data_IF_989656507415
#
_entry.id   IF_989656507415
#
_cell.length_a   1.000
_cell.length_b   1.000
_cell.length_c   1.000
_cell.angle_alpha   90.00
_cell.angle_beta   90.00
_cell.angle_gamma   90.00
#
_symmetry.space_group_name_H-M   'P 1'
#
loop_
_entity.id
_entity.type
_entity.pdbx_description
1 polymer ?
#
# COMPACT_ATOMS: atom_id res chain seq x y z
N UNK A 1 16.09 -7.54 9.95
CA UNK A 1 16.96 -7.22 11.61
C UNK A 1 18.12 -6.83 11.37
N UNK A 2 18.44 -5.50 11.85
CA UNK A 2 19.71 -4.56 11.79
C UNK A 2 20.14 -5.07 13.26
N UNK A 3 21.89 -5.04 12.85
CA UNK A 3 22.99 -4.99 14.19
C UNK A 3 23.57 -3.92 14.17
N UNK A 4 23.75 -3.77 15.86
CA UNK A 4 24.76 -2.94 16.23
C UNK A 4 25.75 -3.44 16.70
N UNK A 5 27.51 -2.73 16.96
CA UNK A 5 28.20 -3.19 17.47
C UNK A 5 28.81 -1.61 18.11
N UNK A 6 28.44 -1.77 19.06
CA UNK A 6 28.76 -0.44 20.52
C UNK A 6 27.81 0.81 20.14
N UNK A 7 26.64 0.27 19.61
CA UNK A 7 25.63 0.98 19.34
C UNK A 7 25.88 1.72 17.43
N UNK A 8 26.73 1.67 16.73
CA UNK A 8 27.14 1.93 15.49
C UNK A 8 26.80 0.77 14.84
N UNK A 9 25.90 1.41 13.64
CA UNK A 9 25.10 0.09 12.90
C UNK A 9 26.38 -0.54 12.11
N UNK A 10 25.91 -2.07 11.89
CA UNK A 10 26.97 -3.17 11.52
C UNK A 10 25.88 -3.98 10.22
N UNK A 11 26.57 -3.77 9.22
CA UNK A 11 26.04 -4.16 8.15
C UNK A 11 26.29 -5.58 7.71
N UNK A 12 24.84 -6.39 7.52
CA UNK A 12 25.24 -8.05 6.54
C UNK A 12 26.14 -8.29 5.93
N UNK A 13 26.66 -9.36 5.86
CA UNK A 13 27.51 -9.50 4.49
C UNK A 13 28.78 -8.63 4.59
N UNK A 14 29.01 -7.91 5.67
CA UNK A 14 30.65 -7.09 5.58
C UNK A 14 31.56 -7.87 6.62
N UNK A 15 32.58 -7.94 6.17
CA UNK A 15 33.59 -7.91 6.63
C UNK A 15 33.96 -6.55 8.33
N UNK A 16 34.24 -6.48 9.51
CA UNK A 16 34.12 -5.56 10.25
C UNK A 16 35.33 -6.06 11.53
N UNK A 17 35.35 -5.63 12.47
CA UNK A 17 36.86 -5.37 12.76
C UNK A 17 36.36 -4.63 14.47
N UNK A 18 36.67 -5.30 15.10
CA UNK A 18 36.36 -4.75 16.94
C UNK A 18 37.50 -3.92 17.23
N UNK A 19 37.09 -3.32 18.15
CA UNK A 19 37.93 -2.24 18.73
C UNK A 19 39.66 -2.84 19.57
N UNK A 20 39.37 -3.91 19.54
CA UNK A 20 40.46 -5.04 19.82
C UNK A 20 41.43 -5.09 19.10
N UNK A 21 40.87 -4.65 17.62
CA UNK A 21 41.56 -5.18 16.25
C UNK A 21 41.03 -6.35 15.73
N UNK A 22 40.31 -7.31 16.36
CA UNK A 22 40.21 -8.32 15.88
C UNK A 22 39.54 -8.21 14.04
N UNK A 23 39.35 -9.22 13.56
CA UNK A 23 38.97 -9.21 12.04
C UNK A 23 37.58 -10.03 12.04
N UNK A 24 37.03 -9.87 11.49
CA UNK A 24 35.23 -11.18 11.29
C UNK A 24 34.79 -10.91 9.93
N UNK A 25 34.79 -12.30 9.57
CA UNK A 25 34.74 -12.40 8.21
C UNK A 25 32.79 -11.86 8.32
N UNK A 26 32.37 -11.72 6.70
CA UNK A 26 31.50 -11.07 5.95
C UNK A 26 30.29 -12.18 6.96
N UNK A 27 30.45 -13.26 6.73
CA UNK A 27 29.22 -14.06 7.19
C UNK A 27 29.39 -14.26 8.63
N UNK A 28 30.06 -13.99 9.24
CA UNK A 28 30.24 -14.18 10.85
C UNK A 28 28.31 -13.66 11.62
N UNK A 29 28.34 -12.27 11.55
CA UNK A 29 26.84 -12.43 11.90
C UNK A 29 25.83 -13.02 11.44
N UNK A 30 25.65 -14.18 10.63
CA UNK A 30 24.67 -15.29 10.01
C UNK A 30 24.84 -16.00 10.68
N UNK A 31 26.45 -16.59 10.88
CA UNK A 31 26.91 -17.94 11.41
C UNK A 31 26.69 -17.98 13.25
N UNK A 32 27.05 -17.19 14.07
CA UNK A 32 27.26 -16.68 14.88
C UNK A 32 26.03 -16.82 15.83
N UNK A 33 26.28 -17.74 17.30
CA UNK A 33 25.20 -17.71 17.65
C UNK A 33 24.75 -16.23 18.63
N UNK A 34 23.86 -15.75 19.21
CA UNK A 34 23.13 -14.66 20.15
C UNK A 34 23.81 -14.48 20.96
N UNK A 35 24.95 -15.44 22.12
CA UNK A 35 25.98 -15.56 22.57
C UNK A 35 27.11 -14.96 22.61
N UNK A 36 27.44 -15.57 21.22
CA UNK A 36 28.91 -14.98 20.98
C UNK A 36 28.54 -13.68 20.02
N UNK A 37 27.12 -13.14 20.10
CA UNK A 37 27.12 -11.86 19.42
C UNK A 37 27.23 -10.66 20.83
N UNK A 38 26.75 -11.15 21.96
CA UNK A 38 26.67 -10.63 23.06
C UNK A 38 27.77 -10.23 23.43
N UNK A 39 28.44 -10.73 23.47
CA UNK A 39 29.79 -11.09 24.07
C UNK A 39 30.86 -10.09 23.62
N UNK A 40 30.55 -9.77 22.09
CA UNK A 40 31.62 -9.08 21.38
C UNK A 40 30.90 -7.38 21.44
N UNK A 41 29.73 -7.86 22.14
CA UNK A 41 28.73 -6.08 22.28
C UNK A 41 28.27 -5.52 20.90
N UNK A 42 27.81 -7.09 20.40
CA UNK A 42 26.84 -6.76 19.15
C UNK A 42 25.26 -7.15 19.33
N UNK A 43 24.77 -5.96 19.56
CA UNK A 43 23.02 -6.05 19.56
C UNK A 43 22.11 -6.08 18.60
N UNK A 44 21.50 -6.93 18.51
CA UNK A 44 20.35 -7.00 17.54
C UNK A 44 19.10 -5.92 17.65
N UNK A 45 19.05 -5.24 16.48
CA UNK A 45 17.68 -3.63 16.73
C UNK A 45 16.88 -4.37 15.28
N UNK A 46 15.88 -4.25 16.43
CA UNK A 46 14.61 -4.71 15.41
C UNK A 46 14.66 -3.59 14.41
N UNK A 47 14.64 -4.09 12.97
CA UNK A 47 14.10 -2.99 11.83
C UNK A 47 13.05 -1.66 12.21
N UNK A 48 13.43 -0.34 11.62
CA UNK A 48 12.49 0.11 12.21
C UNK A 48 11.38 0.20 10.93
N UNK A 49 9.83 0.41 12.03
CA UNK A 49 8.60 0.34 11.37
C UNK A 49 8.33 0.81 10.37
N UNK A 50 8.26 -0.16 9.24
CA UNK A 50 7.92 0.73 8.17
C UNK A 50 6.28 0.62 7.77
N UNK A 51 5.51 2.61 8.08
CA UNK A 51 4.77 2.64 7.59
C UNK A 51 4.41 2.65 6.29
N UNK A 52 2.83 2.82 5.96
CA UNK A 52 2.55 3.05 5.07
C UNK A 52 2.41 5.07 4.92
N UNK A 53 2.90 4.99 3.81
CA UNK A 53 3.26 6.91 3.56
C UNK A 53 2.19 7.42 3.19
N UNK A 54 1.00 6.76 2.81
CA UNK A 54 -0.30 7.35 2.26
C UNK A 54 -1.15 7.56 3.52
N UNK A 55 -0.69 7.00 4.73
CA UNK A 55 -1.33 7.96 6.02
C UNK A 55 -0.64 8.03 6.77
N UNK A 56 1.01 7.63 6.93
CA UNK A 56 2.01 8.04 7.98
C UNK A 56 2.84 9.04 7.59
N UNK A 57 3.30 10.06 8.80
CA UNK A 57 4.79 9.84 8.20
C UNK A 57 6.02 9.43 8.30
N UNK A 58 6.96 9.78 8.10
CA UNK A 58 8.01 9.03 8.32
C UNK A 58 8.12 8.37 9.70
N UNK A 59 8.12 9.68 10.91
CA UNK A 59 8.04 9.03 11.91
C UNK A 59 7.37 8.29 12.57
N UNK A 60 6.25 7.92 12.00
CA UNK A 60 5.25 6.70 12.51
C UNK A 60 4.16 7.72 12.73
N UNK A 61 4.21 9.01 13.07
CA UNK A 61 3.10 9.90 12.90
C UNK A 61 2.01 9.76 12.09
N UNK A 62 0.83 9.78 12.54
CA UNK A 62 -0.77 9.62 11.79
C UNK A 62 -0.49 11.34 11.06
N UNK A 63 -0.75 10.80 9.38
CA UNK A 63 -1.24 11.96 9.09
C UNK A 63 -2.61 12.86 9.40
N UNK A 64 -2.89 14.29 8.93
CA UNK A 64 -4.20 14.63 9.32
C UNK A 64 -5.24 14.14 8.70
N UNK A 65 -5.96 13.42 9.25
CA UNK A 65 -7.30 12.50 8.88
C UNK A 65 -8.58 12.82 7.85
N UNK A 66 -8.67 14.45 7.93
CA UNK A 66 -9.31 14.64 6.87
C UNK A 66 -8.57 15.32 5.61
N UNK A 67 -7.61 15.29 5.18
CA UNK A 67 -6.14 15.54 4.35
C UNK A 67 -6.63 14.53 3.69
N UNK A 68 -6.36 13.25 4.21
CA UNK A 68 -5.82 12.03 4.14
C UNK A 68 -7.23 11.07 3.24
N UNK A 69 -8.47 11.66 3.82
CA UNK A 69 -9.59 10.94 3.63
C UNK A 69 -9.80 11.76 1.84
N UNK A 70 -9.33 13.63 1.87
CA UNK A 70 -9.95 13.85 0.59
C UNK A 70 -8.96 13.57 -0.51
N UNK A 71 -7.46 13.55 -0.25
CA UNK A 71 -6.58 12.70 -1.25
C UNK A 71 -6.92 11.35 -1.74
N UNK A 72 -7.65 10.52 -1.04
CA UNK A 72 -8.29 9.25 -1.35
C UNK A 72 -9.59 9.27 -2.27
N UNK A 73 -10.21 10.27 -2.08
CA UNK A 73 -11.88 10.02 -2.73
C UNK A 73 -11.19 10.67 -3.93
N UNK A 74 -10.73 11.76 -4.00
CA UNK A 74 -9.91 12.56 -5.36
C UNK A 74 -9.32 11.72 -5.79
N UNK A 75 -8.97 10.39 -5.42
CA UNK A 75 -7.62 9.34 -6.44
C UNK A 75 -9.17 8.08 -6.66
N UNK A 76 -10.43 8.34 -5.86
CA UNK A 76 -10.95 7.19 -6.34
C UNK A 76 -11.97 8.00 -7.71
N UNK A 77 -12.38 9.30 -7.78
CA UNK A 77 -12.57 9.62 -8.82
C UNK A 77 -11.70 9.87 -9.75
N UNK A 78 -10.40 9.64 -9.68
CA UNK A 78 -9.56 9.80 -11.43
C UNK A 78 -9.75 8.21 -11.38
N UNK A 79 -9.69 7.01 -10.76
CA UNK A 79 -9.89 5.90 -11.05
C UNK A 79 -10.87 5.88 -11.93
N UNK A 80 -12.29 5.70 -11.10
CA UNK A 80 -13.51 5.85 -11.39
C UNK A 80 -13.46 6.56 -13.17
N UNK A 81 -13.33 7.47 -13.24
CA UNK A 81 -13.08 8.57 -14.13
C UNK A 81 -12.64 7.68 -15.21
N UNK A 82 -11.13 7.29 -15.54
CA UNK A 82 -10.02 6.53 -15.95
C UNK A 82 -10.94 5.34 -16.83
N UNK A 83 -11.57 4.52 -15.54
CA UNK A 83 -12.19 3.49 -16.02
C UNK A 83 -13.71 3.76 -16.95
N UNK A 84 -14.03 4.87 -17.01
CA UNK A 84 -15.63 5.38 -17.87
C UNK A 84 -15.28 5.33 -19.17
N UNK A 85 -13.53 6.40 -19.11
CA UNK A 85 -12.98 7.10 -20.41
C UNK A 85 -12.70 6.18 -21.23
N UNK A 86 -13.04 4.98 -20.89
CA UNK A 86 -12.57 3.92 -22.27
C UNK A 86 -13.59 3.62 -23.41
N UNK A 87 -14.99 4.31 -22.39
CA UNK A 87 -16.72 3.71 -22.69
C UNK A 87 -17.33 4.87 -23.00
N UNK A 88 -16.54 6.29 -23.40
CA UNK A 88 -17.38 7.52 -23.73
C UNK A 88 -17.34 7.62 -24.99
N UNK A 89 -16.78 6.92 -25.80
CA UNK A 89 -17.16 7.17 -27.32
C UNK A 89 -18.49 6.41 -27.42
N UNK A 90 -18.92 5.78 -26.86
CA UNK A 90 -20.42 5.02 -26.85
C UNK A 90 -21.20 6.02 -26.74
N UNK A 91 -20.91 6.61 -25.39
CA UNK A 91 -21.90 7.86 -25.27
C UNK A 91 -22.06 9.26 -26.25
N UNK A 92 -20.95 9.53 -27.11
CA UNK A 92 -20.95 10.71 -28.10
C UNK A 92 -21.73 10.06 -28.90
N UNK A 93 -21.61 8.80 -29.11
CA UNK A 93 -22.21 7.93 -30.63
C UNK A 93 -23.61 8.04 -30.34
N UNK A 94 -24.30 7.54 -29.35
CA UNK A 94 -25.02 7.51 -29.30
C UNK A 94 -26.03 9.00 -28.99
N UNK A 95 -25.31 10.75 -28.68
CA UNK A 95 -25.85 11.67 -28.85
C UNK A 95 -25.89 12.16 -30.20
N UNK A 96 -24.84 11.90 -31.23
CA UNK A 96 -24.84 12.36 -32.52
C UNK A 96 -25.44 11.82 -33.37
N UNK A 97 -25.34 10.16 -33.28
CA UNK A 97 -26.36 9.03 -34.18
C UNK A 97 -27.58 8.01 -33.51
N UNK A 98 -27.92 8.68 -32.41
CA UNK A 98 -28.98 7.61 -31.92
C UNK A 98 -28.91 6.44 -31.44
N UNK A 99 -27.27 6.02 -31.73
CA UNK A 99 -26.97 4.50 -31.50
C UNK A 99 -27.08 4.26 -30.07
N UNK A 100 -27.78 3.04 -29.59
CA UNK A 100 -27.81 2.63 -28.42
C UNK A 100 -26.67 2.28 -27.85
N UNK A 101 -26.38 2.54 -27.00
CA UNK A 101 -25.11 1.74 -25.83
C UNK A 101 -25.59 0.22 -25.43
N UNK A 102 -24.58 -0.62 -25.81
CA UNK A 102 -24.61 -1.89 -25.37
C UNK A 102 -24.60 -2.06 -23.75
N UNK A 103 -25.71 -2.55 -23.92
CA UNK A 103 -26.18 -2.78 -22.40
C UNK A 103 -24.77 -3.66 -21.41
N UNK A 104 -23.98 -4.59 -21.56
CA UNK A 104 -22.92 -4.70 -20.94
C UNK A 104 -22.15 -3.39 -20.94
N UNK A 105 -22.02 -2.35 -22.09
CA UNK A 105 -21.18 -0.94 -21.19
C UNK A 105 -22.48 -0.50 -20.30
N UNK A 106 -23.61 -0.15 -20.87
CA UNK A 106 -24.11 0.89 -19.37
C UNK A 106 -23.99 0.36 -18.42
N UNK A 107 -24.36 -0.91 -18.03
CA UNK A 107 -24.22 -1.88 -16.59
C UNK A 107 -22.56 -1.71 -16.07
N UNK A 108 -21.90 -1.73 -16.84
CA UNK A 108 -20.35 -1.73 -16.39
C UNK A 108 -20.03 -0.45 -15.98
N UNK A 109 -21.10 0.93 -16.91
CA UNK A 109 -20.34 2.30 -16.10
C UNK A 109 -21.66 2.72 -15.34
N UNK A 110 -22.35 2.07 -15.25
CA UNK A 110 -23.08 2.39 -13.49
C UNK A 110 -22.83 1.85 -12.55
N UNK A 111 -22.24 0.69 -12.74
CA UNK A 111 -21.52 -0.20 -11.65
C UNK A 111 -19.96 0.40 -11.02
N UNK A 112 -19.37 1.12 -12.04
CA UNK A 112 -18.23 1.82 -11.89
C UNK A 112 -18.64 3.09 -11.09
N UNK A 113 -19.75 3.71 -11.54
CA UNK A 113 -20.15 5.02 -10.79
C UNK A 113 -20.32 4.64 -8.98
N UNK A 114 -21.62 3.49 -8.71
CA UNK A 114 -21.61 2.92 -7.81
C UNK A 114 -20.56 2.74 -7.02
N UNK A 115 -19.60 1.60 -7.77
CA UNK A 115 -18.41 1.69 -6.82
C UNK A 115 -17.57 2.84 -6.09
N UNK A 116 -17.59 3.53 -6.99
CA UNK A 116 -16.85 5.39 -6.57
C UNK A 116 -17.64 5.93 -5.32
N UNK A 117 -18.63 6.03 -5.69
CA UNK A 117 -19.75 6.52 -4.69
C UNK A 117 -19.93 5.69 -3.53
N UNK A 118 -19.50 4.10 -3.28
CA UNK A 118 -19.85 3.22 -2.37
C UNK A 118 -18.33 3.15 -1.64
N UNK A 119 -16.86 3.62 -2.40
CA UNK A 119 -15.88 3.75 -1.52
C UNK A 119 -15.52 5.02 -1.18
N UNK A 120 -15.93 6.25 -1.82
CA UNK A 120 -16.38 7.23 -1.01
C UNK A 120 -16.90 7.41 0.29
N UNK A 121 -18.16 6.65 0.38
CA UNK A 121 -18.69 6.41 1.74
C UNK A 121 -17.98 5.31 2.57
N UNK A 122 -17.06 4.32 2.02
CA UNK A 122 -16.34 3.83 3.28
C UNK A 122 -15.27 4.50 3.50
N UNK A 123 -14.38 5.04 3.08
CA UNK A 123 -13.59 6.28 3.17
C UNK A 123 -13.94 7.13 4.53
N UNK A 124 -15.24 7.93 4.19
CA UNK A 124 -15.51 9.05 4.76
C UNK A 124 -16.30 7.82 6.10
N UNK A 125 -16.50 6.51 6.45
CA UNK A 125 -16.98 5.97 7.49
C UNK A 125 -15.66 5.60 8.35
N UNK A 126 -14.72 5.60 7.52
CA UNK A 126 -13.60 5.48 8.71
C UNK A 126 -12.94 6.66 9.96
N UNK A 127 -13.65 6.51 10.88
CA UNK A 127 -13.47 7.16 12.53
C UNK A 127 -11.13 7.38 12.06
N UNK A 128 -10.88 6.96 12.21
CA UNK A 128 -9.28 7.69 12.25
C UNK A 128 -8.55 6.77 11.17
N UNK A 129 -7.14 7.05 11.70
CA UNK A 129 -5.91 6.40 10.38
C UNK A 129 -6.10 4.44 10.56
N UNK A 130 -6.09 3.97 11.19
CA UNK A 130 -6.43 2.43 11.83
C UNK A 130 -7.41 1.90 10.52
N UNK A 131 -8.72 2.75 10.68
CA UNK A 131 -9.57 1.99 10.22
C UNK A 131 -9.22 2.13 8.56
N UNK A 132 -9.10 3.61 8.19
CA UNK A 132 -7.92 3.14 6.61
C UNK A 132 -7.42 2.61 6.00
N UNK A 133 -6.15 2.22 7.08
CA UNK A 133 -4.88 1.18 6.60
C UNK A 133 -6.34 -0.13 6.71
N UNK A 134 -7.08 -0.42 7.58
CA UNK A 134 -7.99 -1.59 7.00
C UNK A 134 -8.64 -1.48 6.18
N UNK A 135 -9.37 -0.66 5.94
CA UNK A 135 -9.83 -0.77 4.31
C UNK A 135 -9.27 -0.73 3.29
N UNK A 136 -8.04 -0.14 3.32
CA UNK A 136 -7.10 -0.40 2.34
C UNK A 136 -6.34 -1.61 2.23
N UNK A 137 -6.48 -2.89 3.17
CA UNK A 137 -5.77 -3.83 3.30
C UNK A 137 -6.78 -5.09 2.66
N UNK A 138 -6.34 -6.24 3.21
CA UNK A 138 -6.98 -7.22 3.04
C UNK A 138 -7.85 -8.04 4.29
N UNK A 139 -8.67 -8.91 3.81
CA UNK A 139 -9.31 -10.01 5.05
C UNK A 139 -8.15 -11.38 4.75
N UNK A 140 -8.43 -11.89 5.53
CA UNK A 140 -7.47 -13.26 5.94
C UNK A 140 -7.27 -13.72 4.63
N UNK A 141 -9.05 -14.31 3.99
CA UNK A 141 -8.92 -15.32 3.12
C UNK A 141 -8.45 -14.46 1.79
N UNK A 142 -7.37 -13.11 1.69
CA UNK A 142 -6.89 -12.09 0.34
C UNK A 142 -8.01 -11.56 -0.09
N UNK A 143 -9.18 -10.98 -0.12
CA UNK A 143 -10.19 -9.89 -0.11
C UNK A 143 -9.77 -9.01 -0.47
N UNK A 144 -10.31 -8.24 -0.71
CA UNK A 144 -9.90 -6.79 -0.56
C UNK A 144 -11.04 -6.54 0.58
N UNK A 145 -11.06 -5.68 1.37
CA UNK A 145 -11.79 -5.01 2.38
C UNK A 145 -12.42 -3.93 1.74
N UNK A 146 -11.99 -3.42 1.22
CA UNK A 146 -12.60 -1.76 -0.07
C UNK A 146 -13.87 -2.59 -1.01
N UNK A 147 -15.11 -1.94 -1.09
CA UNK A 147 -15.45 -2.40 -2.69
C UNK A 147 -15.09 -2.38 -3.72
N UNK A 148 -14.85 -3.50 -4.75
CA UNK A 148 -14.53 -3.49 -5.74
C UNK A 148 -14.77 -2.90 -6.65
N UNK A 149 -14.46 -2.52 -7.98
CA UNK A 149 -14.94 -1.80 -8.96
C UNK A 149 -15.11 -3.21 -9.78
N UNK A 150 -16.29 -3.40 -11.02
CA UNK A 150 -16.53 -3.89 -11.78
C UNK A 150 -15.78 -4.60 -12.81
N UNK A 151 -15.66 -5.49 -12.95
CA UNK A 151 -14.56 -6.20 -14.19
C UNK A 151 -15.04 -5.70 -15.63
N UNK A 152 -13.84 -5.42 -16.08
CA UNK A 152 -14.43 -4.64 -17.49
C UNK A 152 -15.13 -5.42 -18.52
N UNK A 153 -15.98 -5.11 -18.74
CA UNK A 153 -16.34 -6.00 -20.05
C UNK A 153 -15.60 -7.07 -21.37
N UNK A 154 -14.55 -6.03 -21.84
CA UNK A 154 -13.85 -6.22 -22.47
C UNK A 154 -12.23 -6.89 -22.47
N UNK A 155 -12.17 -7.06 -20.83
CA UNK A 155 -11.13 -7.30 -20.23
C UNK A 155 -10.72 -9.07 -21.12
N UNK A 156 -10.10 -9.09 -21.80
CA UNK A 156 -9.69 -10.83 -21.86
C UNK A 156 -8.46 -11.38 -20.87
N UNK A 157 -9.19 -12.18 -20.09
CA UNK A 157 -8.16 -13.14 -19.28
C UNK A 157 -7.04 -13.56 -20.21
#
# INVERSE_FOLDING_TARGET
>A
MAFTLNGNPLALDVPFTTSDGTQYPANWLRLSTAEEKTDLGISEVADAPVYDSRFYNGDGSAKALDGVKSGLKAQEKETAGSLLARYDWYVVRKAEKSTAIPTEIATYRDGVRTACDTREKEIDACADTAALVTLYGTKEDGTPNMTQYPKDPNSTM
#
